data_IF_832219712796
#
_entry.id   IF_832219712796
#
_cell.length_a   1.000
_cell.length_b   1.000
_cell.length_c   1.000
_cell.angle_alpha   90.00
_cell.angle_beta   90.00
_cell.angle_gamma   90.00
#
_symmetry.space_group_name_H-M   'P 1'
#
loop_
_entity.id
_entity.type
_entity.pdbx_description
1 polymer ?
#
# COMPACT_ATOMS: atom_id res chain seq x y z
N UNK A 1 62.93 -28.51 66.87
CA UNK A 1 62.70 -26.93 66.84
C UNK A 1 62.14 -26.84 65.31
N UNK A 2 60.66 -27.03 65.40
CA UNK A 2 59.66 -27.25 64.33
C UNK A 2 59.29 -25.92 63.91
N UNK A 3 59.46 -25.29 62.88
CA UNK A 3 58.54 -24.23 62.55
C UNK A 3 57.25 -24.41 61.66
N UNK A 4 56.13 -24.29 62.19
CA UNK A 4 54.23 -23.87 61.36
C UNK A 4 54.61 -22.70 60.87
N UNK A 5 54.42 -22.71 59.49
CA UNK A 5 53.97 -21.45 59.02
C UNK A 5 52.11 -22.06 58.80
N UNK A 6 51.78 -21.53 59.56
CA UNK A 6 50.04 -20.77 58.97
C UNK A 6 50.11 -20.40 57.78
N UNK A 7 49.19 -20.83 56.92
CA UNK A 7 48.91 -20.37 55.40
C UNK A 7 47.49 -19.31 55.43
N UNK A 8 47.00 -18.36 56.00
CA UNK A 8 45.41 -17.41 55.69
C UNK A 8 45.72 -17.85 54.59
N UNK A 9 44.18 -19.12 54.55
CA UNK A 9 43.26 -18.28 53.16
C UNK A 9 42.57 -17.18 53.14
N UNK A 10 43.44 -16.46 51.98
CA UNK A 10 42.43 -14.72 51.67
C UNK A 10 41.06 -15.49 50.74
N UNK A 11 39.42 -15.36 50.99
CA UNK A 11 38.51 -16.03 49.87
C UNK A 11 38.22 -14.70 49.34
N UNK A 12 38.73 -13.98 48.56
CA UNK A 12 38.15 -13.32 47.19
C UNK A 12 36.91 -13.77 46.96
N UNK A 13 35.53 -12.79 47.45
CA UNK A 13 34.48 -13.16 46.76
C UNK A 13 34.40 -12.25 45.44
N UNK A 14 34.16 -13.25 44.14
CA UNK A 14 33.91 -12.07 43.04
C UNK A 14 32.35 -11.97 42.81
N UNK A 15 32.23 -10.72 42.93
CA UNK A 15 30.65 -10.22 42.34
C UNK A 15 30.89 -10.18 41.18
N UNK A 16 30.47 -11.04 40.57
CA UNK A 16 30.00 -11.08 39.08
C UNK A 16 29.07 -10.23 38.85
N UNK A 17 29.16 -9.12 38.07
CA UNK A 17 27.77 -7.96 37.62
C UNK A 17 26.96 -9.02 36.83
N UNK A 18 25.80 -9.34 37.39
CA UNK A 18 24.54 -9.50 36.80
C UNK A 18 24.28 -8.84 35.50
N UNK A 19 24.46 -9.12 34.49
CA UNK A 19 24.13 -9.10 32.92
C UNK A 19 22.86 -9.12 32.92
N UNK A 20 22.27 -7.85 33.28
CA UNK A 20 20.71 -7.67 32.58
C UNK A 20 20.61 -7.91 31.60
N UNK A 21 19.98 -8.86 30.73
CA UNK A 21 19.48 -9.31 29.48
C UNK A 21 19.13 -8.19 29.43
N UNK A 22 19.27 -7.01 28.52
CA UNK A 22 18.50 -6.53 27.40
C UNK A 22 17.66 -7.07 26.95
N UNK A 23 16.48 -6.96 26.90
CA UNK A 23 14.95 -7.50 26.05
C UNK A 23 15.42 -7.01 24.89
N UNK A 24 16.20 -7.03 23.48
CA UNK A 24 16.05 -6.70 22.66
C UNK A 24 15.05 -6.64 22.04
N UNK A 25 14.73 -5.21 21.80
CA UNK A 25 13.16 -4.66 21.91
C UNK A 25 12.71 -5.65 20.37
N UNK A 26 11.86 -6.03 20.58
CA UNK A 26 11.13 -6.66 19.15
C UNK A 26 10.93 -5.64 18.15
N UNK A 27 11.76 -5.77 16.92
CA UNK A 27 11.14 -4.97 15.85
C UNK A 27 10.56 -5.26 15.19
N UNK A 28 9.41 -3.93 14.45
CA UNK A 28 7.59 -4.33 13.90
C UNK A 28 8.52 -4.52 12.30
N UNK A 29 8.36 -5.40 12.29
CA UNK A 29 9.01 -5.34 10.23
C UNK A 29 7.64 -5.34 9.64
N UNK A 30 6.92 -3.98 8.69
CA UNK A 30 5.85 -3.80 8.02
C UNK A 30 6.70 -3.77 6.47
N UNK A 31 5.66 -4.97 5.29
CA UNK A 31 6.21 -4.88 4.58
C UNK A 31 4.94 -4.93 4.31
N UNK A 32 4.94 -4.40 2.45
CA UNK A 32 3.78 -4.81 1.41
C UNK A 32 3.60 -3.80 0.35
N UNK A 33 2.81 -3.59 0.54
CA UNK A 33 1.86 -2.47 -0.50
C UNK A 33 2.39 -1.29 -0.39
N UNK A 34 3.04 -0.97 -1.65
CA UNK A 34 3.58 0.59 -2.15
C UNK A 34 2.54 1.41 -2.22
N UNK A 35 1.02 1.26 -2.34
CA UNK A 35 -0.15 2.20 -2.00
C UNK A 35 0.48 2.80 -0.45
N UNK A 36 0.00 1.84 0.67
CA UNK A 36 0.53 2.03 2.06
C UNK A 36 2.05 2.64 2.16
N UNK A 37 3.19 2.59 1.79
CA UNK A 37 4.48 2.66 1.87
C UNK A 37 4.40 4.58 2.58
N UNK A 38 3.59 5.04 2.06
CA UNK A 38 4.40 6.28 2.42
C UNK A 38 3.18 6.69 4.10
N UNK A 39 1.80 6.46 4.08
CA UNK A 39 1.60 6.25 5.59
C UNK A 39 1.93 5.48 6.23
N UNK A 40 2.16 4.37 6.14
CA UNK A 40 2.80 3.41 7.28
C UNK A 40 4.38 4.16 7.54
N UNK A 41 5.07 4.89 6.88
CA UNK A 41 6.52 5.13 7.05
C UNK A 41 6.10 6.47 8.11
N UNK A 42 4.58 7.36 7.64
CA UNK A 42 4.23 8.14 8.66
C UNK A 42 3.83 7.72 10.34
N UNK A 43 3.27 6.42 10.24
CA UNK A 43 2.64 6.27 11.21
C UNK A 43 3.81 5.16 12.21
N UNK A 44 4.75 4.48 11.36
CA UNK A 44 5.64 4.66 11.86
C UNK A 44 6.97 5.60 12.73
N UNK A 45 6.92 6.95 12.10
CA UNK A 45 7.85 7.92 12.42
C UNK A 45 6.84 8.39 13.82
N UNK A 46 5.37 8.86 13.37
CA UNK A 46 4.67 9.29 14.38
C UNK A 46 4.58 8.45 16.19
N UNK A 47 4.23 7.08 15.64
CA UNK A 47 4.68 6.15 16.96
C UNK A 47 5.86 6.06 17.71
N UNK A 48 6.68 6.20 16.99
CA UNK A 48 7.89 6.16 17.03
C UNK A 48 8.21 7.39 18.13
N UNK A 49 7.86 8.56 18.13
CA UNK A 49 8.19 9.42 19.01
C UNK A 49 7.46 9.36 20.01
N UNK A 50 5.98 8.27 20.11
CA UNK A 50 5.52 8.42 21.39
C UNK A 50 6.31 7.08 22.22
N UNK A 51 6.48 6.01 21.54
CA UNK A 51 7.66 4.66 22.07
C UNK A 51 8.56 4.37 20.95
N UNK A 52 9.41 4.91 21.76
CA UNK A 52 10.87 5.47 21.23
C UNK A 52 11.59 3.96 21.15
N UNK A 53 11.22 2.89 22.02
CA UNK A 53 11.50 1.84 22.47
C UNK A 53 11.21 0.54 21.76
N UNK A 54 10.32 1.43 20.99
CA UNK A 54 9.22 0.29 19.78
C UNK A 54 10.30 0.43 18.52
N UNK A 55 11.01 -0.01 17.56
CA UNK A 55 11.46 0.18 16.55
C UNK A 55 10.73 -0.52 15.32
N UNK A 56 10.31 0.61 14.43
CA UNK A 56 9.16 -0.15 13.27
C UNK A 56 9.99 0.06 12.10
N UNK A 57 10.28 -0.89 11.18
CA UNK A 57 10.58 -0.87 10.00
C UNK A 57 9.77 -0.79 9.31
N UNK A 58 9.43 -0.40 8.12
CA UNK A 58 8.44 -0.21 6.89
C UNK A 58 9.14 -0.17 5.71
N UNK A 59 8.81 -1.67 4.80
CA UNK A 59 9.01 -1.23 3.43
C UNK A 59 8.55 -1.71 2.18
N UNK A 60 8.34 -1.43 1.08
CA UNK A 60 7.25 -1.53 0.21
C UNK A 60 7.76 -2.94 -0.59
N UNK A 61 7.18 -3.07 -1.95
CA UNK A 61 7.25 -4.43 -2.87
C UNK A 61 6.12 -4.35 -3.38
N UNK A 62 4.51 -4.13 -2.78
CA UNK A 62 3.60 -4.51 -3.07
C UNK A 62 2.93 -5.83 -2.64
N UNK A 63 1.82 -5.89 -2.66
CA UNK A 63 0.74 -6.38 -1.59
C UNK A 63 1.55 -7.97 -1.54
N UNK A 64 1.75 -8.56 -2.56
CA UNK A 64 1.73 -9.86 -2.80
C UNK A 64 3.38 -10.30 -1.92
N UNK A 65 4.38 -8.93 -2.13
CA UNK A 65 5.52 -9.30 -1.22
C UNK A 65 5.22 -9.17 0.19
N UNK A 66 4.35 -8.03 1.29
CA UNK A 66 3.83 -8.58 2.14
C UNK A 66 3.74 -10.01 2.77
N UNK A 67 2.23 -10.49 1.65
CA UNK A 67 1.64 -11.44 2.10
C UNK A 67 2.80 -12.53 2.39
N UNK A 68 3.88 -12.72 0.98
CA UNK A 68 4.56 -14.11 1.71
C UNK A 68 5.70 -13.82 2.39
N UNK A 69 6.02 -12.37 2.71
CA UNK A 69 6.89 -12.13 4.23
C UNK A 69 5.91 -12.60 4.96
N UNK A 70 4.77 -12.19 5.80
CA UNK A 70 3.86 -12.93 6.47
C UNK A 70 3.48 -14.58 6.42
N UNK A 71 3.36 -15.20 5.49
CA UNK A 71 3.66 -16.46 5.45
C UNK A 71 5.17 -16.81 5.69
N UNK A 72 6.52 -16.81 5.57
CA UNK A 72 7.32 -16.86 5.43
C UNK A 72 7.77 -16.67 7.18
N UNK A 73 6.58 -15.94 8.33
CA UNK A 73 7.16 -15.37 9.17
C UNK A 73 8.32 -14.26 9.32
N UNK A 74 8.35 -13.86 8.55
CA UNK A 74 9.50 -12.68 8.07
C UNK A 74 9.24 -11.14 8.52
N UNK A 75 8.08 -10.74 9.04
CA UNK A 75 7.22 -9.41 9.20
C UNK A 75 6.29 -10.34 10.43
N UNK A 76 5.94 -9.02 10.93
CA UNK A 76 4.57 -9.22 11.81
C UNK A 76 3.87 -8.18 11.15
N UNK A 77 3.70 -7.49 10.34
CA UNK A 77 2.48 -6.86 9.41
C UNK A 77 3.00 -6.79 8.27
N UNK A 78 2.01 -7.00 7.11
CA UNK A 78 1.77 -7.28 5.97
C UNK A 78 0.92 -5.97 5.57
N UNK A 79 1.52 -5.36 5.02
CA UNK A 79 0.45 -4.56 4.22
C UNK A 79 -0.18 -4.74 2.97
N UNK A 80 -1.34 -4.34 3.11
CA UNK A 80 -1.70 -5.07 1.33
C UNK A 80 -2.90 -3.79 0.90
N UNK A 81 -3.26 -4.01 0.00
CA UNK A 81 -4.20 -2.78 -0.47
C UNK A 81 -5.31 -3.69 -1.35
N UNK A 82 -5.32 -4.74 -1.37
CA UNK A 82 -6.60 -5.81 -1.78
C UNK A 82 -6.73 -6.78 -0.71
N UNK A 83 -7.73 -7.44 -0.10
CA UNK A 83 -8.18 -9.14 0.37
C UNK A 83 -6.76 -10.11 0.00
N UNK A 84 -6.69 -10.94 1.07
CA UNK A 84 -5.76 -11.61 0.68
C UNK A 84 -6.33 -13.05 0.00
N UNK A 85 -5.77 -13.47 -1.20
CA UNK A 85 -6.33 -14.51 -2.21
C UNK A 85 -6.67 -15.28 -1.24
N UNK A 86 -7.38 -16.73 -1.42
CA UNK A 86 -8.07 -17.69 -1.48
C UNK A 86 -6.52 -18.88 -1.17
N UNK A 87 -6.44 -19.20 -2.04
CA UNK A 87 -4.72 -19.51 -2.87
C UNK A 87 -3.69 -19.08 -1.56
N UNK A 88 -3.54 -17.55 -1.10
CA UNK A 88 -2.62 -17.40 -0.31
C UNK A 88 -3.37 -17.75 1.48
N UNK A 89 -4.73 -17.90 1.63
CA UNK A 89 -4.76 -18.00 2.81
C UNK A 89 -4.26 -19.37 3.52
N UNK A 90 -4.79 -20.45 2.19
CA UNK A 90 -4.69 -21.98 2.03
C UNK A 90 -3.43 -22.09 2.24
N UNK A 91 -2.41 -21.34 1.58
CA UNK A 91 -0.97 -21.45 1.88
C UNK A 91 -0.23 -21.33 3.54
N UNK A 92 -0.66 -19.92 3.29
CA UNK A 92 -0.55 -19.70 5.04
C UNK A 92 -0.79 -20.82 6.14
N UNK A 93 -1.92 -20.92 6.10
CA UNK A 93 -2.79 -22.30 6.82
C UNK A 93 -1.69 -23.31 6.99
N UNK A 94 -1.18 -23.61 5.62
CA UNK A 94 -0.39 -24.73 5.34
C UNK A 94 1.01 -24.79 6.36
N UNK A 95 1.61 -23.48 6.60
CA UNK A 95 3.02 -23.07 6.96
C UNK A 95 2.31 -22.75 8.54
N UNK A 96 1.37 -22.83 9.23
CA UNK A 96 1.06 -22.52 10.56
C UNK A 96 0.44 -21.03 10.76
N UNK A 97 0.53 -19.98 10.01
CA UNK A 97 0.00 -18.76 10.02
C UNK A 97 -1.30 -18.60 10.03
N UNK A 98 -1.71 -18.16 10.36
CA UNK A 98 -3.40 -17.62 10.64
C UNK A 98 -3.49 -16.08 10.35
N UNK A 99 -3.79 -15.68 9.33
CA UNK A 99 -3.52 -14.07 8.82
C UNK A 99 -4.67 -13.15 9.22
N UNK A 100 -4.77 -12.32 10.21
CA UNK A 100 -5.72 -11.59 11.29
C UNK A 100 -5.74 -10.49 10.48
N UNK A 101 -7.20 -9.89 9.78
CA UNK A 101 -7.34 -8.84 8.58
C UNK A 101 -7.43 -7.67 9.82
N UNK A 102 -6.87 -6.73 9.28
CA UNK A 102 -7.01 -5.59 10.66
C UNK A 102 -7.20 -4.10 9.17
N UNK A 103 -8.69 -4.08 8.95
CA UNK A 103 -8.81 -2.47 8.05
C UNK A 103 -8.19 -1.27 8.73
N UNK A 104 -7.73 -1.01 8.39
CA UNK A 104 -6.86 0.91 8.90
C UNK A 104 -7.00 1.55 8.12
N UNK A 105 -8.09 1.88 6.80
CA UNK A 105 -8.05 2.88 6.20
C UNK A 105 -8.89 2.68 4.80
N UNK A 106 -9.34 3.47 4.19
CA UNK A 106 -9.81 3.22 2.49
C UNK A 106 -8.79 4.17 1.75
N UNK A 107 -8.61 3.86 -0.05
CA UNK A 107 -8.33 4.39 -0.89
C UNK A 107 -9.01 4.40 -2.41
N UNK A 108 -9.08 5.98 -2.54
CA UNK A 108 -9.55 5.88 -4.33
C UNK A 108 -8.54 5.51 -4.91
N UNK A 109 -8.43 4.99 -6.20
CA UNK A 109 -7.67 4.31 -7.42
C UNK A 109 -7.92 5.33 -7.67
N UNK A 110 -7.22 6.21 -7.77
CA UNK A 110 -7.41 7.77 -9.04
C UNK A 110 -6.54 7.13 -10.40
N UNK A 111 -7.25 7.75 -11.16
CA UNK A 111 -6.66 7.86 -12.91
C UNK A 111 -5.99 8.90 -13.23
N UNK A 112 -4.95 9.06 -13.12
CA UNK A 112 -4.05 9.98 -13.49
C UNK A 112 -3.47 10.48 -15.37
N UNK A 113 -3.40 11.25 -15.50
CA UNK A 113 -2.97 12.02 -17.04
C UNK A 113 -2.08 13.34 -16.34
N UNK A 114 -1.02 13.85 -17.11
CA UNK A 114 -0.37 14.81 -17.19
C UNK A 114 -1.21 16.31 -16.97
N UNK A 115 -0.71 17.03 -16.23
CA UNK A 115 -2.08 18.50 -15.96
C UNK A 115 -2.38 18.73 -17.12
N UNK A 116 -1.69 18.95 -18.17
CA UNK A 116 -2.06 19.72 -19.66
C UNK A 116 -2.65 18.85 -20.41
N UNK A 117 -3.47 17.65 -20.13
CA UNK A 117 -4.44 16.56 -20.68
C UNK A 117 -5.49 17.13 -20.71
N UNK A 118 -6.29 16.98 -21.96
CA UNK A 118 -7.63 17.88 -22.04
C UNK A 118 -8.90 17.32 -21.03
N UNK A 119 -8.34 15.91 -21.41
CA UNK A 119 -9.64 14.93 -21.42
C UNK A 119 -10.36 15.31 -19.79
N UNK A 120 -11.66 15.63 -19.81
CA UNK A 120 -12.41 15.93 -18.74
C UNK A 120 -12.74 14.96 -17.79
N UNK A 121 -13.79 13.70 -18.27
CA UNK A 121 -13.79 12.68 -17.91
C UNK A 121 -13.74 11.61 -18.57
N UNK A 122 -13.79 10.00 -17.67
CA UNK A 122 -13.98 8.42 -18.44
C UNK A 122 -15.12 7.96 -17.66
N UNK A 123 -15.46 6.94 -18.41
CA UNK A 123 -16.46 5.88 -18.16
C UNK A 123 -15.62 4.65 -17.63
N UNK A 124 -16.18 3.72 -16.85
CA UNK A 124 -16.04 2.48 -16.87
C UNK A 124 -15.66 1.70 -17.86
N UNK A 125 -16.51 1.68 -18.76
CA UNK A 125 -16.45 1.15 -20.41
C UNK A 125 -15.11 2.02 -20.94
N UNK A 126 -14.84 2.95 -20.88
CA UNK A 126 -13.88 3.94 -21.79
C UNK A 126 -12.33 3.64 -20.66
N UNK A 127 -12.52 3.40 -19.59
CA UNK A 127 -11.44 2.48 -18.89
C UNK A 127 -10.82 0.81 -19.22
N UNK A 128 -12.16 0.44 -19.42
CA UNK A 128 -11.59 -1.19 -19.83
C UNK A 128 -11.57 -1.04 -21.61
N UNK A 129 -11.52 -0.49 -22.21
CA UNK A 129 -11.46 0.09 -23.65
C UNK A 129 -9.84 0.13 -23.76
N UNK A 130 -9.30 1.10 -23.19
CA UNK A 130 -8.34 2.07 -22.58
C UNK A 130 -6.99 0.95 -22.48
N UNK A 131 -7.61 0.11 -21.59
CA UNK A 131 -6.48 -0.61 -20.52
C UNK A 131 -6.70 -2.06 -20.96
N UNK A 132 -7.94 -2.67 -21.30
CA UNK A 132 -7.84 -4.12 -21.38
C UNK A 132 -7.72 -5.04 -22.59
N UNK A 133 -7.05 -5.80 -22.64
CA UNK A 133 -6.64 -6.50 -24.06
C UNK A 133 -8.05 -6.88 -24.75
N UNK A 134 -7.75 -6.74 -25.84
CA UNK A 134 -9.05 -6.87 -27.01
C UNK A 134 -10.09 -5.29 -26.83
N UNK A 135 -9.74 -3.98 -26.15
CA UNK A 135 -10.20 -2.99 -26.13
C UNK A 135 -9.68 -2.05 -27.54
N UNK A 136 -10.65 -1.34 -28.15
CA UNK A 136 -9.99 -0.75 -29.23
C UNK A 136 -9.92 0.64 -29.09
N UNK A 137 -9.99 1.05 -27.61
CA UNK A 137 -9.39 2.97 -27.79
C UNK A 137 -7.57 2.71 -27.62
N UNK A 138 -6.94 3.05 -28.38
CA UNK A 138 -5.88 3.18 -28.76
C UNK A 138 -4.93 4.51 -28.65
N UNK A 139 -5.73 5.68 -29.01
CA UNK A 139 -5.22 6.86 -29.36
C UNK A 139 -6.47 7.71 -28.28
N UNK A 140 -6.21 8.86 -28.48
CA UNK A 140 -6.36 9.79 -27.75
C UNK A 140 -7.89 10.94 -28.70
N UNK A 141 -7.16 10.45 -29.86
CA UNK A 141 -8.25 10.45 -31.03
C UNK A 141 -9.58 9.68 -31.13
N UNK A 142 -9.28 8.70 -30.52
CA UNK A 142 -10.95 7.60 -30.50
C UNK A 142 -11.52 8.46 -29.28
N UNK A 143 -11.56 9.10 -28.39
CA UNK A 143 -11.73 9.68 -27.39
C UNK A 143 -12.23 11.08 -28.02
N UNK A 144 -12.21 11.31 -29.15
CA UNK A 144 -12.90 12.69 -29.41
C UNK A 144 -11.47 13.36 -29.09
N UNK A 145 -10.09 13.15 -28.84
CA UNK A 145 -9.23 14.40 -28.27
C UNK A 145 -8.32 14.13 -29.78
N UNK A 146 -7.41 15.58 -29.83
CA UNK A 146 -6.52 15.84 -30.66
C UNK A 146 -5.21 16.61 -30.18
N UNK A 147 -4.43 15.30 -29.47
CA UNK A 147 -3.32 15.78 -28.95
C UNK A 147 -1.99 16.85 -29.97
N UNK A 148 -2.87 17.10 -31.17
CA UNK A 148 -1.96 17.91 -32.10
C UNK A 148 -1.04 16.96 -33.48
N UNK A 149 -0.56 16.01 -32.76
CA UNK A 149 0.53 15.33 -33.47
C UNK A 149 0.51 13.64 -33.46
N UNK A 150 0.28 13.02 -34.55
CA UNK A 150 0.05 11.61 -34.16
C UNK A 150 0.82 10.72 -33.53
N UNK A 151 2.06 11.15 -33.14
CA UNK A 151 2.65 10.29 -32.23
C UNK A 151 2.40 10.78 -30.60
N UNK A 152 1.77 12.06 -30.80
CA UNK A 152 1.26 12.36 -29.50
C UNK A 152 0.23 11.49 -28.75
N UNK A 153 -0.89 11.52 -29.79
CA UNK A 153 -2.27 10.77 -29.80
C UNK A 153 -2.61 9.43 -29.33
N UNK A 154 -0.60 9.03 -29.71
CA UNK A 154 -0.48 7.35 -28.98
C UNK A 154 -1.10 7.44 -27.37
N UNK A 155 -1.83 6.64 -26.91
CA UNK A 155 -1.84 6.31 -25.25
C UNK A 155 -0.77 6.00 -24.86
N UNK A 156 -0.01 6.11 -23.97
CA UNK A 156 0.81 5.72 -22.92
C UNK A 156 0.32 4.73 -22.03
N UNK A 157 0.39 3.88 -21.85
CA UNK A 157 -0.58 3.01 -20.75
C UNK A 157 0.59 3.11 -19.45
N UNK A 158 0.29 3.36 -18.51
CA UNK A 158 0.72 3.16 -16.19
C UNK A 158 0.44 2.34 -16.34
N UNK A 159 0.84 1.00 -15.78
CA UNK A 159 -0.16 -0.07 -15.38
C UNK A 159 1.42 -0.56 -14.18
N UNK A 160 0.39 -1.01 -13.16
CA UNK A 160 1.35 -1.52 -11.78
C UNK A 160 1.96 -3.12 -12.19
N UNK A 161 3.01 -4.07 -11.51
CA UNK A 161 3.52 -5.28 -11.42
C UNK A 161 2.55 -5.99 -11.03
N UNK A 162 2.00 -7.13 -11.26
CA UNK A 162 1.35 -8.09 -10.76
C UNK A 162 0.98 -8.50 -9.75
N UNK A 163 2.80 -8.22 -8.65
CA UNK A 163 2.18 -8.68 -7.46
C UNK A 163 1.77 -7.38 -6.75
N UNK A 164 1.44 -6.25 -7.64
CA UNK A 164 0.88 -5.02 -7.15
C UNK A 164 -0.77 -4.99 -5.95
N UNK A 165 -1.27 -4.85 -4.88
CA UNK A 165 -2.78 -4.83 -4.67
C UNK A 165 -3.85 -3.83 -5.74
N UNK A 166 -3.14 -3.00 -6.02
CA UNK A 166 -3.58 -1.59 -7.08
C UNK A 166 -3.42 -2.47 -8.43
N UNK A 167 -2.53 -2.90 -8.77
CA UNK A 167 -3.02 -3.91 -10.10
C UNK A 167 -4.09 -4.77 -10.07
N UNK A 168 -3.93 -5.65 -9.14
CA UNK A 168 -5.57 -6.58 -8.51
C UNK A 168 -6.88 -5.66 -8.82
N UNK A 169 -6.69 -4.86 -7.34
CA UNK A 169 -7.87 -3.97 -7.49
C UNK A 169 -8.21 -3.30 -9.20
N UNK A 170 -7.59 -2.54 -9.39
CA UNK A 170 -8.29 -2.07 -10.81
C UNK A 170 -8.16 -2.94 -11.92
N UNK A 171 -7.78 -3.87 -12.07
CA UNK A 171 -8.10 -5.06 -13.16
C UNK A 171 -8.95 -5.55 -12.47
N UNK A 172 -9.31 -6.33 -11.34
CA UNK A 172 -11.00 -6.74 -11.06
C UNK A 172 -11.73 -5.84 -11.06
N UNK A 173 -12.00 -4.59 -10.74
CA UNK A 173 -13.08 -3.29 -10.96
C UNK A 173 -13.23 -2.69 -12.73
N UNK A 174 -12.35 -2.69 -13.25
CA UNK A 174 -12.50 -2.04 -14.72
C UNK A 174 -12.59 -2.98 -15.69
N UNK A 175 -11.63 -4.23 -15.39
CA UNK A 175 -11.43 -5.17 -16.80
C UNK A 175 -12.35 -6.58 -16.32
N UNK A 176 -13.05 -6.73 -14.87
CA UNK A 176 -13.46 -7.52 -14.87
C UNK A 176 -12.56 -9.04 -13.99
N UNK A 177 -12.75 -9.67 -12.96
CA UNK A 177 -12.74 -10.69 -12.64
C UNK A 177 -11.77 -12.13 -13.27
N UNK A 178 -11.79 -11.57 -14.65
CA UNK A 178 -10.83 -12.33 -16.03
C UNK A 178 -10.20 -11.93 -16.96
N UNK A 179 -10.17 -10.48 -16.71
CA UNK A 179 -9.95 -9.47 -17.77
C UNK A 179 -8.46 -9.30 -17.21
N UNK A 180 -7.55 -9.14 -18.79
CA UNK A 180 -6.84 -8.77 -19.09
C UNK A 180 -5.91 -7.01 -19.00
N UNK A 181 -4.89 -6.91 -19.18
CA UNK A 181 -3.92 -5.79 -19.37
C UNK A 181 -3.90 -5.87 -21.18
N UNK A 182 -3.58 -4.67 -21.51
CA UNK A 182 -3.47 -4.49 -22.76
C UNK A 182 -2.07 -5.48 -22.59
N UNK A 183 -1.06 -5.82 -23.18
CA UNK A 183 0.33 -6.15 -23.00
C UNK A 183 1.34 -4.75 -23.26
N UNK A 184 1.14 -3.92 -24.13
CA UNK A 184 1.62 -2.88 -24.16
C UNK A 184 1.62 -1.67 -23.25
N UNK A 185 1.07 -2.55 -22.02
CA UNK A 185 1.06 -1.81 -20.71
C UNK A 185 2.63 -1.32 -19.79
N UNK A 186 3.11 -0.41 -19.63
CA UNK A 186 4.32 -0.34 -18.95
C UNK A 186 4.21 -0.64 -17.15
N UNK A 187 4.84 -1.73 -16.79
CA UNK A 187 4.26 -2.44 -15.68
C UNK A 187 5.71 -1.65 -14.54
N UNK A 188 5.27 -1.03 -13.94
CA UNK A 188 5.96 0.41 -12.95
C UNK A 188 5.51 0.12 -11.31
N UNK A 189 6.67 -0.29 -10.81
CA UNK A 189 7.28 -0.86 -9.38
C UNK A 189 6.14 -0.07 -8.27
N UNK A 190 6.27 0.93 -8.42
CA UNK A 190 5.94 1.88 -7.20
C UNK A 190 4.23 2.73 -7.99
N UNK A 191 3.21 3.28 -6.70
CA UNK A 191 2.91 4.33 -6.93
C UNK A 191 3.07 5.54 -7.10
N UNK A 192 4.23 5.74 -6.88
CA UNK A 192 4.98 7.08 -7.51
C UNK A 192 5.63 7.04 -8.64
N UNK A 193 5.88 5.78 -9.09
CA UNK A 193 6.29 5.51 -10.98
C UNK A 193 5.38 5.65 -11.48
N UNK A 194 3.92 5.82 -11.34
CA UNK A 194 3.00 5.99 -11.82
C UNK A 194 2.47 6.96 -12.47
N UNK A 195 3.12 8.17 -11.12
CA UNK A 195 2.50 9.48 -11.11
C UNK A 195 3.36 9.96 -11.64
N UNK A 196 4.97 9.61 -11.63
CA UNK A 196 5.95 10.28 -12.90
C UNK A 196 5.69 9.68 -13.98
N UNK A 197 5.66 8.92 -14.23
CA UNK A 197 4.85 8.23 -15.60
C UNK A 197 4.28 9.45 -16.48
N UNK A 198 2.69 9.68 -15.77
CA UNK A 198 2.20 10.61 -15.56
C UNK A 198 2.27 11.97 -16.36
N UNK A 199 3.11 11.99 -15.36
CA UNK A 199 3.56 14.07 -15.28
C UNK A 199 4.72 14.11 -16.27
N UNK A 200 5.65 12.68 -16.86
CA UNK A 200 6.22 12.75 -17.86
C UNK A 200 6.00 13.00 -19.60
N UNK A 201 4.77 12.98 -19.70
CA UNK A 201 4.01 12.94 -21.21
C UNK A 201 2.43 12.91 -21.07
N UNK A 202 2.14 14.08 -21.91
CA UNK A 202 0.69 14.69 -21.94
C UNK A 202 -0.05 13.56 -22.99
N UNK A 203 0.93 12.02 -23.37
CA UNK A 203 0.71 11.18 -23.72
C UNK A 203 -0.63 9.97 -22.81
N UNK A 204 0.60 9.82 -21.71
CA UNK A 204 0.28 8.93 -20.80
C UNK A 204 -0.96 9.18 -20.08
N UNK A 205 -1.35 8.24 -19.77
CA UNK A 205 -2.63 7.69 -18.64
C UNK A 205 -2.10 6.27 -17.71
N UNK A 206 -2.15 6.38 -16.24
CA UNK A 206 -2.17 5.59 -15.58
C UNK A 206 -2.98 5.48 -14.57
N UNK A 207 -3.08 4.83 -13.37
CA UNK A 207 -4.00 4.03 -11.59
C UNK A 207 -2.66 4.29 -10.84
N UNK A 208 -2.99 5.36 -10.00
CA UNK A 208 -2.68 5.09 -8.67
C UNK A 208 -3.64 5.64 -7.60
N UNK A 209 -2.76 4.95 -6.07
CA UNK A 209 -3.87 5.95 -4.84
C UNK A 209 -3.89 7.34 -5.14
N UNK A 210 -5.23 7.69 -4.47
CA UNK A 210 -5.33 9.02 -4.18
C UNK A 210 -4.56 9.93 -3.78
N UNK A 211 -3.36 9.60 -2.98
CA UNK A 211 -2.81 10.23 -2.07
C UNK A 211 -1.48 10.68 -2.52
N UNK A 212 -1.06 10.14 -3.67
CA UNK A 212 0.15 10.46 -4.42
C UNK A 212 -0.04 11.35 -5.49
N UNK A 213 -1.12 12.03 -6.10
CA UNK A 213 -1.28 13.21 -6.32
C UNK A 213 -0.13 14.28 -5.97
N UNK A 214 0.38 14.72 -7.37
CA UNK A 214 1.01 16.04 -7.74
C UNK A 214 0.58 17.19 -8.02
N UNK A 215 1.35 17.87 -8.39
CA UNK A 215 0.82 19.24 -9.24
C UNK A 215 0.83 19.31 -10.56
N UNK A 216 1.77 18.33 -11.16
CA UNK A 216 2.64 17.91 -12.24
C UNK A 216 1.01 17.08 -13.08
N UNK A 217 0.60 16.20 -12.54
CA UNK A 217 -0.72 15.40 -12.58
C UNK A 217 -2.11 15.96 -12.42
N UNK A 218 -3.23 15.12 -13.09
CA UNK A 218 -4.68 15.85 -13.07
C UNK A 218 -5.42 14.60 -13.16
N UNK A 219 -5.95 14.54 -11.96
CA UNK A 219 -7.08 13.20 -11.52
C UNK A 219 -8.19 13.58 -12.50
N UNK A 220 -8.45 12.46 -13.36
CA UNK A 220 -9.72 12.40 -14.17
C UNK A 220 -10.91 11.55 -13.53
N UNK A 221 -11.89 12.13 -12.96
CA UNK A 221 -13.00 11.83 -12.64
C UNK A 221 -13.84 10.88 -13.60
N UNK A 222 -14.28 9.65 -12.96
CA UNK A 222 -14.81 8.66 -13.43
C UNK A 222 -16.57 8.46 -13.34
N UNK A 223 -16.98 7.78 -14.69
CA UNK A 223 -18.86 7.54 -14.18
C UNK A 223 -19.04 6.50 -14.53
N UNK A 224 -19.63 5.91 -13.19
CA UNK A 224 -19.62 4.36 -12.33
C UNK A 224 -20.70 4.00 -14.00
N UNK A 225 -20.59 2.69 -13.94
CA UNK A 225 -21.34 1.87 -15.10
C UNK A 225 -22.84 2.82 -14.79
N UNK A 226 -23.60 2.40 -15.89
CA UNK A 226 -25.16 2.83 -16.13
C UNK A 226 -25.32 4.50 -15.12
N UNK A 227 -24.23 5.01 -14.84
CA UNK A 227 -24.65 6.31 -14.55
C UNK A 227 -23.99 7.47 -15.43
N UNK A 228 -24.69 8.94 -15.31
CA UNK A 228 -24.16 9.56 -16.09
C UNK A 228 -22.92 10.80 -15.68
N UNK A 229 -23.03 11.50 -14.52
CA UNK A 229 -22.16 11.97 -13.50
C UNK A 229 -21.22 11.50 -13.23
N UNK A 230 -19.52 12.31 -13.82
CA UNK A 230 -18.66 11.49 -13.39
C UNK A 230 -18.26 12.16 -12.00
N UNK A 231 -18.03 10.95 -11.17
CA UNK A 231 -17.23 11.11 -9.53
C UNK A 231 -15.74 10.95 -9.74
N UNK A 232 -15.55 12.24 -8.80
CA UNK A 232 -13.94 12.19 -8.56
C UNK A 232 -13.27 11.75 -7.26
N UNK A 233 -12.46 11.05 -7.16
CA UNK A 233 -11.93 10.35 -6.19
C UNK A 233 -11.82 11.54 -4.49
N UNK A 234 -12.75 11.61 -3.84
CA UNK A 234 -12.07 12.62 -2.75
C UNK A 234 -12.76 11.47 -1.76
N UNK A 235 -12.45 12.01 -0.10
CA UNK A 235 -12.93 11.23 1.11
C UNK A 235 -14.22 11.22 1.13
N UNK A 236 -15.28 11.96 0.74
CA UNK A 236 -16.45 12.23 0.76
C UNK A 236 -16.87 10.95 -0.24
N UNK A 237 -16.74 10.76 -1.19
CA UNK A 237 -17.07 10.04 -2.14
C UNK A 237 -16.31 8.52 -2.38
N UNK A 238 -15.55 8.62 -1.42
CA UNK A 238 -14.69 7.55 -0.85
C UNK A 238 -15.55 6.27 0.12
N UNK A 239 -15.63 7.23 1.29
CA UNK A 239 -16.63 7.17 2.49
C UNK A 239 -17.75 6.39 1.98
N UNK A 240 -18.65 7.42 1.16
CA UNK A 240 -19.93 6.84 0.59
C UNK A 240 -20.08 6.09 -0.13
N UNK A 241 -18.65 5.32 -0.60
CA UNK A 241 -18.52 4.39 -2.13
C UNK A 241 -19.20 4.64 -2.99
N UNK A 242 -19.82 5.90 -3.35
CA UNK A 242 -19.88 6.66 -4.51
C UNK A 242 -18.57 6.65 -5.69
N UNK A 243 -17.55 6.53 -5.32
CA UNK A 243 -16.41 6.72 -6.13
C UNK A 243 -16.22 5.41 -6.50
N UNK A 244 -16.31 4.90 -7.94
CA UNK A 244 -16.04 3.01 -8.12
C UNK A 244 -14.98 2.48 -8.14
N UNK A 245 -13.90 3.02 -8.05
CA UNK A 245 -12.95 2.21 -8.22
C UNK A 245 -12.31 2.46 -6.30
N UNK A 246 -13.15 2.86 -5.45
CA UNK A 246 -12.70 2.34 -3.89
C UNK A 246 -11.86 1.50 -3.46
N UNK A 247 -10.96 1.13 -2.32
CA UNK A 247 -11.24 0.29 -1.70
C UNK A 247 -10.61 0.56 -0.36
N UNK A 248 -10.85 -0.67 0.66
CA UNK A 248 -10.03 -0.60 1.93
C UNK A 248 -8.59 -1.13 1.93
N UNK A 249 -8.23 -0.50 2.83
CA UNK A 249 -7.19 -0.71 3.06
C UNK A 249 -6.66 -2.02 4.24
N UNK A 250 -5.81 -2.78 4.41
CA UNK A 250 -5.52 -3.57 5.44
C UNK A 250 -4.16 -3.67 5.75
N UNK A 251 -3.81 -3.87 7.05
CA UNK A 251 -2.99 -4.73 7.61
C UNK A 251 -3.25 -6.06 7.85
N UNK A 252 -2.28 -7.38 7.87
CA UNK A 252 -2.57 -8.75 8.02
C UNK A 252 -1.38 -8.90 9.79
N UNK A 253 -1.85 -9.71 10.03
CA UNK A 253 -0.74 -10.08 10.84
C UNK A 253 -0.88 -11.71 11.40
N UNK A 254 0.27 -12.25 11.90
CA UNK A 254 -0.04 -13.85 11.78
C UNK A 254 -0.97 -14.12 13.76
N UNK A 255 -2.19 -14.46 13.62
CA UNK A 255 -3.14 -14.48 14.70
C UNK A 255 -3.60 -12.81 15.03
N UNK A 256 -4.50 -13.16 16.06
CA UNK A 256 -4.82 -12.06 16.84
C UNK A 256 -3.27 -11.03 17.41
N UNK A 257 -2.77 -9.89 17.43
CA UNK A 257 -1.61 -9.51 17.22
C UNK A 257 -1.90 -8.56 18.77
N UNK A 258 -0.85 -9.30 20.01
CA UNK A 258 -0.44 -8.90 21.02
C UNK A 258 0.64 -7.85 21.46
N UNK A 259 1.30 -7.65 22.48
CA UNK A 259 1.95 -7.01 22.80
C UNK A 259 2.65 -6.07 22.00
N UNK A 260 3.07 -5.46 21.68
CA UNK A 260 3.74 -4.02 20.99
C UNK A 260 2.84 -4.18 19.67
N UNK A 261 3.10 -5.14 18.91
CA UNK A 261 2.36 -4.89 17.30
C UNK A 261 0.73 -4.86 17.72
N UNK A 262 0.12 -4.86 18.76
CA UNK A 262 -1.67 -5.21 19.24
C UNK A 262 -1.62 -3.47 18.93
N UNK A 263 -0.56 -2.99 20.33
CA UNK A 263 -0.85 -1.62 20.56
C UNK A 263 -0.69 -0.74 19.73
N UNK A 264 0.65 -1.08 18.16
CA UNK A 264 0.84 0.08 16.86
C UNK A 264 -0.86 -0.29 16.01
N UNK A 265 -1.33 -1.53 16.00
CA UNK A 265 -2.41 -1.75 15.37
C UNK A 265 -3.53 -0.96 16.25
N UNK A 266 -3.98 -1.12 17.29
CA UNK A 266 -4.71 -0.55 18.06
C UNK A 266 -4.61 0.83 17.81
N UNK A 267 -3.41 1.55 18.39
CA UNK A 267 -3.27 3.21 17.67
C UNK A 267 -3.65 3.74 16.75
N UNK A 268 -2.86 2.57 15.55
CA UNK A 268 -3.26 3.13 14.27
C UNK A 268 -4.81 3.43 13.88
N UNK A 269 -5.29 2.58 14.67
CA UNK A 269 -7.30 2.62 14.60
C UNK A 269 -7.45 3.82 15.57
N UNK A 270 -7.24 4.60 16.46
CA UNK A 270 -7.40 5.87 16.96
C UNK A 270 -7.70 6.71 16.47
N UNK A 271 -8.32 8.00 16.62
CA UNK A 271 -8.44 8.74 16.36
C UNK A 271 -6.89 9.85 16.23
N UNK A 272 -6.08 9.79 16.57
CA UNK A 272 -4.65 10.17 16.57
C UNK A 272 -3.90 9.50 14.99
N UNK A 273 -4.16 8.02 14.92
CA UNK A 273 -3.16 6.91 14.13
C UNK A 273 -4.49 7.72 12.98
N UNK A 274 -5.60 7.82 12.70
CA UNK A 274 -6.44 8.37 11.91
C UNK A 274 -6.01 9.70 11.19
N UNK A 275 -6.00 10.67 12.45
CA UNK A 275 -5.46 12.03 11.71
C UNK A 275 -3.96 11.99 10.99
N UNK A 276 -3.17 11.18 10.63
CA UNK A 276 -2.04 10.51 10.09
C UNK A 276 -2.53 10.10 8.27
N UNK A 277 -3.34 9.34 8.47
CA UNK A 277 -3.69 8.74 7.72
C UNK A 277 -4.60 10.18 6.57
N UNK A 278 -5.41 10.62 7.20
CA UNK A 278 -6.27 11.91 6.75
C UNK A 278 -4.87 12.95 6.07
N UNK A 279 -4.17 13.45 6.94
CA UNK A 279 -2.77 14.32 6.90
C UNK A 279 -2.42 13.66 5.20
N UNK A 280 -2.29 12.38 5.27
CA UNK A 280 -1.39 12.12 3.94
C UNK A 280 -2.11 11.73 2.78
N UNK A 281 -3.31 12.10 2.58
CA UNK A 281 -4.54 11.99 1.42
C UNK A 281 -5.46 10.68 1.77
N UNK A 282 -5.13 9.71 2.47
CA UNK A 282 -5.95 8.61 2.93
C UNK A 282 -7.49 9.13 3.11
N UNK A 283 -7.99 7.82 3.22
CA UNK A 283 -9.53 7.92 3.78
C UNK A 283 -9.91 7.52 5.08
N UNK A 284 -10.10 8.32 6.28
CA UNK A 284 -10.19 7.39 7.06
C UNK A 284 -11.15 6.56 7.69
N UNK A 285 -11.18 5.58 8.85
CA UNK A 285 -12.22 4.64 8.88
C UNK A 285 -13.07 5.70 9.59
N UNK A 286 -14.68 5.41 9.40
CA UNK A 286 -15.74 5.94 9.73
C UNK A 286 -15.32 5.72 11.51
N UNK A 287 -15.59 7.15 12.22
CA UNK A 287 -15.71 6.89 13.92
C UNK A 287 -17.32 6.70 14.23
#
# INVERSE_FOLDING_TARGET
>A
MKNLFACALITTSAFLPSCGQSHAATEIENVGSDTLLEVAGALAEKYGVMKPEVPISVAGGGSGVGVANLIANTCQIANCSRPLKQKEIDLAKKQGVDPVQHTVGYDGIAVFVHKDNPIQSLTMEQLNAIFGEGGEVESWKDLGMDMGDDAKNVIQLGSRQNNSGTYECFREKVLGKKGRFKQRCNNLNGSKDVVEFCASSKSAIGYSGLAYKTDDVRIVPITPAGQTDAISPTVDTVQKGTYPIARPLFMYTNGEPTGEVGAYIKWIKSAEGQSVLEAKGYVPLPQ
#
